data_IF_540301913381
#
_entry.id   IF_540301913381
#
_cell.length_a   1.000
_cell.length_b   1.000
_cell.length_c   1.000
_cell.angle_alpha   90.00
_cell.angle_beta   90.00
_cell.angle_gamma   90.00
#
_symmetry.space_group_name_H-M   'P 1'
#
loop_
_entity.id
_entity.type
_entity.pdbx_description
1 polymer ?
#
# COMPACT_ATOMS: atom_id res chain seq x y z
N UNK A 1 -2.41 48.73 38.94
CA UNK A 1 -1.79 48.54 37.64
C UNK A 1 -1.23 47.52 37.33
N UNK A 2 -1.30 46.52 36.28
CA UNK A 2 -1.43 45.63 35.50
C UNK A 2 -2.52 44.32 35.85
N UNK A 3 -4.02 44.78 34.51
CA UNK A 3 -4.65 43.58 34.16
C UNK A 3 -5.07 43.68 32.45
N UNK A 4 -4.21 44.44 31.52
CA UNK A 4 -4.82 44.97 30.33
C UNK A 4 -3.69 44.00 29.34
N UNK A 5 -2.80 43.52 29.33
CA UNK A 5 -1.58 43.41 28.30
C UNK A 5 -2.66 41.76 28.10
N UNK A 6 -2.79 40.94 29.06
CA UNK A 6 -3.40 39.40 28.74
C UNK A 6 -4.56 39.09 27.09
N UNK A 7 -5.15 39.80 27.00
CA UNK A 7 -6.03 39.73 25.98
C UNK A 7 -5.42 39.41 24.68
N UNK A 8 -4.51 40.47 24.05
CA UNK A 8 -3.80 40.24 22.62
C UNK A 8 -2.98 38.59 23.05
N UNK A 9 -2.27 38.48 23.78
CA UNK A 9 -1.86 37.43 23.66
C UNK A 9 -2.74 36.00 23.70
N UNK A 10 -3.83 36.21 24.60
CA UNK A 10 -4.96 35.14 24.26
C UNK A 10 -5.36 35.13 22.68
N UNK A 11 -5.46 36.25 21.75
CA UNK A 11 -6.03 36.25 20.81
C UNK A 11 -5.03 35.95 19.75
N UNK A 12 -3.74 35.98 19.53
CA UNK A 12 -2.67 35.72 18.77
C UNK A 12 -2.21 33.72 18.79
N UNK A 13 -2.82 33.43 20.28
CA UNK A 13 -2.39 31.98 20.80
C UNK A 13 -3.25 31.23 20.39
N UNK A 14 -4.85 31.92 20.23
CA UNK A 14 -6.13 31.33 19.76
C UNK A 14 -5.97 30.98 18.03
N UNK A 15 -5.95 32.58 17.49
CA UNK A 15 -5.38 32.16 16.16
C UNK A 15 -4.58 31.47 15.68
N UNK A 16 -3.22 31.46 16.08
CA UNK A 16 -2.29 30.58 15.84
C UNK A 16 -2.79 29.09 15.94
N UNK A 17 -3.52 28.61 17.31
CA UNK A 17 -4.09 27.49 17.26
C UNK A 17 -5.15 26.86 16.17
N UNK A 18 -6.10 27.73 16.28
CA UNK A 18 -7.25 27.56 15.05
C UNK A 18 -6.44 27.48 13.41
N UNK A 19 -5.43 28.23 13.39
CA UNK A 19 -4.72 28.28 11.69
C UNK A 19 -4.30 26.79 11.59
N UNK A 20 -3.31 26.47 12.91
CA UNK A 20 -2.96 25.20 12.39
C UNK A 20 -3.87 23.99 12.68
N UNK A 21 -4.88 23.90 13.06
CA UNK A 21 -5.95 23.28 13.25
C UNK A 21 -6.89 23.00 11.87
N UNK A 22 -6.68 24.52 11.01
CA UNK A 22 -7.31 24.59 9.94
C UNK A 22 -6.69 23.61 8.72
N UNK A 23 -4.70 23.83 9.21
CA UNK A 23 -3.65 23.48 8.05
C UNK A 23 -3.66 22.31 8.24
N UNK A 24 -3.83 21.16 8.92
CA UNK A 24 -3.97 20.19 9.62
C UNK A 24 -4.23 19.09 8.18
N UNK A 25 -4.12 18.50 7.59
CA UNK A 25 -5.03 17.51 7.21
C UNK A 25 -5.49 16.75 7.97
N UNK A 26 -6.90 16.33 8.36
CA UNK A 26 -7.65 15.33 8.57
C UNK A 26 -6.86 13.94 8.09
N UNK A 27 -6.26 13.74 9.39
CA UNK A 27 -5.64 12.39 8.97
C UNK A 27 -6.78 11.06 9.64
N UNK A 28 -7.68 11.27 8.35
CA UNK A 28 -8.31 10.03 7.86
C UNK A 28 -8.26 8.82 8.84
N UNK A 29 -8.39 8.34 9.73
CA UNK A 29 -8.57 6.99 10.15
C UNK A 29 -8.44 5.96 8.86
N UNK A 30 -7.40 5.64 9.04
CA UNK A 30 -6.94 4.52 7.58
C UNK A 30 -8.43 3.64 7.88
N UNK A 31 -8.88 3.98 6.59
CA UNK A 31 -10.61 3.03 6.07
C UNK A 31 -10.11 1.45 6.85
N UNK A 32 -11.14 1.58 8.45
CA UNK A 32 -11.25 0.08 8.03
C UNK A 32 -11.53 -0.81 6.90
N UNK A 33 -10.71 -1.95 7.07
CA UNK A 33 -10.61 -2.74 5.82
C UNK A 33 -12.01 -3.46 5.27
N UNK A 34 -12.41 -2.88 4.26
CA UNK A 34 -13.93 -3.47 3.73
C UNK A 34 -14.05 -5.22 4.30
N UNK A 35 -14.98 -5.24 4.87
CA UNK A 35 -15.90 -6.67 4.88
C UNK A 35 -15.31 -7.65 4.18
N UNK A 36 -14.56 -8.00 3.55
CA UNK A 36 -15.07 -8.94 2.18
C UNK A 36 -15.85 -10.37 2.41
N UNK A 37 -16.89 -9.79 2.21
CA UNK A 37 -18.05 -10.77 2.06
C UNK A 37 -17.49 -11.93 0.82
N UNK A 38 -16.64 -13.34 1.65
CA UNK A 38 -15.82 -14.42 1.17
C UNK A 38 -16.87 -14.86 0.28
N UNK A 39 -16.72 -14.68 -0.88
CA UNK A 39 -18.06 -15.34 -1.94
C UNK A 39 -17.12 -16.79 -2.11
N UNK A 40 -17.77 -17.94 -2.33
CA UNK A 40 -16.66 -19.52 -2.15
C UNK A 40 -16.18 -19.90 -3.17
N UNK A 41 -14.46 -19.96 -2.68
CA UNK A 41 -13.87 -20.19 -3.19
C UNK A 41 -12.15 -20.04 -3.09
N UNK A 42 -12.05 -21.04 -1.98
CA UNK A 42 -11.21 -20.90 -1.12
C UNK A 42 -10.85 -22.32 -0.61
N UNK A 43 -10.15 -23.42 -0.83
CA UNK A 43 -9.06 -23.85 -0.07
C UNK A 43 -7.83 -23.16 0.01
N UNK A 44 -7.77 -21.89 1.03
CA UNK A 44 -6.60 -21.51 1.28
C UNK A 44 -5.94 -22.56 1.55
N UNK A 45 -4.73 -22.36 0.66
CA UNK A 45 -3.75 -22.99 0.79
C UNK A 45 -2.88 -22.70 1.86
N UNK A 46 -2.54 -23.12 3.10
CA UNK A 46 -2.08 -22.91 4.43
C UNK A 46 -0.15 -22.01 3.80
N UNK A 47 -0.17 -20.72 3.32
CA UNK A 47 0.88 -20.10 3.00
C UNK A 47 1.68 -20.11 4.01
N UNK A 48 1.52 -20.40 5.47
CA UNK A 48 2.08 -20.13 6.58
C UNK A 48 3.23 -21.60 6.75
N UNK A 49 3.02 -22.37 5.72
CA UNK A 49 3.64 -23.43 5.60
C UNK A 49 4.63 -23.47 4.53
N UNK A 50 5.05 -22.64 3.92
CA UNK A 50 5.46 -22.46 2.75
C UNK A 50 7.04 -21.50 2.90
N UNK A 51 8.27 -22.18 2.38
CA UNK A 51 9.57 -20.85 2.45
C UNK A 51 9.18 -19.87 2.33
N UNK A 52 9.71 -18.67 2.60
CA UNK A 52 9.63 -17.31 2.14
C UNK A 52 10.01 -17.18 0.69
N UNK A 53 9.17 -16.86 -0.50
CA UNK A 53 9.58 -16.47 -1.82
C UNK A 53 9.28 -17.79 -2.46
N UNK A 54 8.48 -18.97 -1.75
CA UNK A 54 7.86 -19.87 -2.22
C UNK A 54 6.27 -20.12 -2.86
N UNK A 55 5.78 -20.64 -3.98
CA UNK A 55 6.05 -20.74 -5.29
C UNK A 55 7.09 -19.82 -6.32
N UNK A 56 7.88 -20.23 -6.90
CA UNK A 56 9.03 -19.49 -8.06
C UNK A 56 8.15 -20.13 -9.48
N UNK A 57 7.30 -20.53 -9.36
CA UNK A 57 6.65 -21.05 -10.75
C UNK A 57 5.12 -20.45 -11.14
N UNK A 58 5.12 -20.24 -12.51
CA UNK A 58 4.45 -19.07 -12.73
C UNK A 58 2.90 -20.01 -12.48
N UNK A 59 1.95 -18.96 -12.17
CA UNK A 59 1.07 -19.30 -12.63
C UNK A 59 -0.05 -19.57 -13.12
N UNK A 60 -1.11 -20.91 -13.30
CA UNK A 60 -1.46 -20.91 -14.61
C UNK A 60 -2.48 -20.07 -14.78
N UNK A 61 -3.13 -19.37 -14.43
CA UNK A 61 -4.15 -18.63 -14.27
C UNK A 61 -3.51 -16.87 -14.11
N UNK A 62 -3.66 -16.19 -15.41
CA UNK A 62 -3.23 -14.33 -14.63
C UNK A 62 -3.50 -14.12 -13.14
N UNK A 63 -2.48 -13.23 -12.79
CA UNK A 63 -2.96 -12.67 -11.29
C UNK A 63 -3.96 -11.58 -11.76
N UNK A 64 -4.64 -11.23 -10.37
CA UNK A 64 -5.03 -10.41 -10.55
C UNK A 64 -3.83 -8.63 -10.08
N UNK A 65 -4.47 -7.99 -10.05
CA UNK A 65 -3.37 -6.75 -10.15
C UNK A 65 -2.92 -6.63 -8.21
N UNK A 66 -3.55 -7.09 -7.65
CA UNK A 66 -3.54 -7.45 -5.84
C UNK A 66 -2.37 -8.13 -6.09
N UNK A 67 -2.83 -9.50 -5.93
CA UNK A 67 -1.60 -10.65 -6.18
C UNK A 67 -0.83 -10.50 -6.81
N UNK A 68 -0.39 -9.70 -7.67
CA UNK A 68 0.94 -9.10 -9.04
C UNK A 68 1.53 -8.38 -7.64
N UNK A 69 1.25 -7.22 -7.20
CA UNK A 69 1.36 -6.42 -6.10
C UNK A 69 2.49 -7.66 -4.74
N UNK A 70 1.22 -7.95 -4.60
CA UNK A 70 2.17 -9.22 -3.29
C UNK A 70 3.43 -9.84 -3.92
N UNK A 71 2.61 -10.61 -4.72
CA UNK A 71 4.20 -11.42 -5.30
C UNK A 71 5.36 -10.66 -5.52
N UNK A 72 5.32 -9.24 -6.27
CA UNK A 72 6.61 -8.42 -5.96
C UNK A 72 7.16 -8.18 -4.80
N UNK A 73 6.49 -8.15 -3.75
CA UNK A 73 6.44 -7.95 -2.41
C UNK A 73 6.71 -9.38 -1.41
N UNK A 74 6.59 -10.54 -2.01
CA UNK A 74 6.78 -11.51 -1.63
C UNK A 74 8.27 -12.39 -2.37
N UNK A 75 8.31 -11.92 -3.33
CA UNK A 75 9.71 -12.36 -4.11
C UNK A 75 10.48 -10.86 -4.76
N UNK A 76 11.05 -10.09 -3.30
CA UNK A 76 11.91 -9.15 -3.82
C UNK A 76 13.82 -9.88 -4.19
N UNK A 77 14.09 -10.72 -3.78
CA UNK A 77 15.12 -10.75 -3.90
C UNK A 77 15.67 -11.88 -5.64
N UNK A 78 13.96 -12.73 -6.41
CA UNK A 78 14.11 -13.06 -7.11
C UNK A 78 14.27 -11.70 -8.67
N UNK A 79 15.17 -12.70 -9.32
CA UNK A 79 14.82 -12.15 -10.53
C UNK A 79 13.38 -12.46 -11.95
N UNK A 80 12.41 -11.43 -12.42
CA UNK A 80 12.20 -12.04 -13.21
C UNK A 80 12.59 -12.89 -14.55
N UNK A 81 13.66 -13.11 -14.34
CA UNK A 81 14.20 -14.57 -15.28
C UNK A 81 14.38 -15.94 -15.07
N UNK A 82 14.05 -15.78 -13.43
CA UNK A 82 14.41 -16.92 -12.17
C UNK A 82 12.98 -17.68 -11.97
N UNK A 83 12.56 -16.38 -11.79
CA UNK A 83 11.07 -16.66 -11.09
C UNK A 83 10.09 -16.59 -11.63
N UNK A 84 9.33 -17.37 -13.04
CA UNK A 84 8.08 -17.40 -13.00
C UNK A 84 7.09 -16.21 -12.78
N UNK A 85 6.75 -16.91 -11.32
CA UNK A 85 5.57 -15.65 -10.70
C UNK A 85 5.79 -14.54 -10.97
N UNK A 86 7.32 -14.12 -10.51
CA UNK A 86 7.81 -12.90 -10.44
C UNK A 86 7.03 -12.08 -11.66
N UNK A 87 7.72 -12.68 -12.91
CA UNK A 87 7.37 -12.67 -14.79
C UNK A 87 6.12 -12.15 -14.75
N UNK A 88 5.07 -13.50 -14.28
CA UNK A 88 3.69 -13.06 -14.53
C UNK A 88 2.97 -12.36 -13.50
N UNK A 89 3.59 -12.00 -12.42
CA UNK A 89 3.27 -10.64 -11.69
C UNK A 89 3.60 -8.88 -12.93
N UNK A 90 4.85 -9.38 -13.04
CA UNK A 90 5.31 -8.41 -13.83
C UNK A 90 4.80 -7.53 -15.11
N UNK A 91 4.37 -9.03 -15.76
CA UNK A 91 3.41 -8.68 -16.95
C UNK A 91 2.17 -7.97 -16.88
N UNK A 92 1.56 -8.45 -15.59
CA UNK A 92 0.34 -7.73 -15.36
C UNK A 92 0.53 -6.74 -15.08
N UNK A 93 1.16 -5.86 -14.06
CA UNK A 93 1.52 -4.57 -13.61
C UNK A 93 1.74 -3.84 -14.90
N UNK A 94 2.78 -4.34 -15.70
CA UNK A 94 3.23 -3.51 -16.93
C UNK A 94 2.27 -3.51 -17.86
N UNK A 95 0.83 -4.27 -18.21
CA UNK A 95 -0.19 -4.42 -18.90
C UNK A 95 -1.35 -3.38 -18.26
N UNK A 96 -1.47 -3.27 -16.86
CA UNK A 96 -2.10 -2.59 -16.36
C UNK A 96 -1.37 -0.53 -16.26
N UNK A 97 0.13 -0.72 -16.53
CA UNK A 97 0.10 0.53 -16.94
C UNK A 97 0.42 0.97 -15.32
N UNK A 98 0.56 -0.07 -14.34
CA UNK A 98 1.18 0.82 -13.39
C UNK A 98 2.61 0.36 -12.92
N UNK A 99 3.25 -0.32 -13.37
CA UNK A 99 5.06 -0.48 -13.59
C UNK A 99 5.32 -0.59 -15.29
N UNK A 100 7.09 0.19 -15.29
CA UNK A 100 7.02 0.23 -16.76
C UNK A 100 8.23 -1.26 -16.41
N UNK A 101 8.48 -1.48 -17.69
CA UNK A 101 9.82 -2.37 -18.34
C UNK A 101 11.14 -1.20 -18.02
N UNK A 102 12.38 -1.45 -17.37
CA UNK A 102 13.16 -0.90 -17.56
C UNK A 102 13.58 -1.35 -19.14
N UNK A 103 13.81 -0.50 -20.29
CA UNK A 103 14.58 -0.74 -21.48
C UNK A 103 16.14 -0.76 -20.89
N UNK A 104 16.49 -1.72 -21.56
CA UNK A 104 18.23 -2.05 -21.74
C UNK A 104 18.34 -0.90 -22.76
N UNK A 105 19.18 -0.05 -22.45
CA UNK A 105 19.31 1.04 -23.36
C UNK A 105 21.74 0.90 -23.61
#
# INVERSE_FOLDING_TARGET
MLTTSLVPGLIVTLAAFAYGALRLPLTEPRHAAPTRLRTTQDHPIDISLWPPGWPHEAPEQPLSLLEAHQAMQSHLTCTTKECGRKAAAFDVLTGAGVTRARSKR
#
